data_IF_284342990367
#
_entry.id   IF_284342990367
#
_cell.length_a   1.000
_cell.length_b   1.000
_cell.length_c   1.000
_cell.angle_alpha   90.00
_cell.angle_beta   90.00
_cell.angle_gamma   90.00
#
_symmetry.space_group_name_H-M   'P 1'
#
loop_
_entity.id
_entity.type
_entity.pdbx_description
1 polymer ?
#
# COMPACT_ATOMS: atom_id res chain seq x y z
N UNK A 1 107.17 30.64 -29.15
CA UNK A 1 106.26 29.92 -29.86
C UNK A 1 105.35 29.43 -28.15
N UNK A 2 105.95 29.50 -26.91
CA UNK A 2 105.57 30.27 -25.69
C UNK A 2 104.50 31.61 -25.21
N UNK A 3 105.05 32.39 -25.74
CA UNK A 3 104.61 33.86 -25.49
C UNK A 3 103.79 33.99 -26.47
N UNK A 4 103.07 33.51 -27.25
CA UNK A 4 101.47 33.98 -28.79
C UNK A 4 100.22 33.49 -27.41
N UNK A 5 99.85 35.23 -27.71
CA UNK A 5 98.32 34.86 -26.35
C UNK A 5 97.37 34.08 -27.42
N UNK A 6 97.43 33.71 -28.41
CA UNK A 6 96.43 32.91 -29.24
C UNK A 6 96.56 31.29 -28.65
N UNK A 7 97.88 30.75 -28.07
CA UNK A 7 98.05 29.68 -27.85
C UNK A 7 97.55 29.36 -26.39
N UNK A 8 97.34 30.49 -25.34
CA UNK A 8 97.33 30.30 -23.90
C UNK A 8 95.51 30.68 -23.97
N UNK A 9 94.96 31.38 -25.31
CA UNK A 9 93.17 31.29 -25.70
C UNK A 9 92.64 30.45 -25.85
N UNK A 10 93.82 29.41 -26.45
CA UNK A 10 93.28 27.93 -27.00
C UNK A 10 93.43 26.92 -25.47
N UNK A 11 94.49 26.99 -24.64
CA UNK A 11 94.43 26.46 -23.69
C UNK A 11 93.35 26.68 -22.72
N UNK A 12 93.18 27.96 -22.53
CA UNK A 12 91.74 28.19 -21.96
C UNK A 12 90.41 28.03 -22.16
N UNK A 13 90.55 27.95 -23.45
CA UNK A 13 89.25 27.42 -24.23
C UNK A 13 88.70 26.19 -23.88
N UNK A 14 89.96 25.32 -24.54
CA UNK A 14 89.88 23.82 -24.09
C UNK A 14 89.72 23.44 -22.57
N UNK A 15 90.43 24.25 -21.43
CA UNK A 15 90.21 24.32 -20.13
C UNK A 15 88.47 24.52 -19.55
N UNK A 16 87.82 25.68 -20.21
CA UNK A 16 86.24 26.04 -20.43
C UNK A 16 85.31 25.26 -20.45
N UNK A 17 85.76 24.52 -21.70
CA UNK A 17 85.17 23.24 -21.97
C UNK A 17 84.66 21.90 -21.31
N UNK A 18 86.01 21.62 -20.96
CA UNK A 18 86.31 20.57 -19.93
C UNK A 18 85.53 20.79 -18.53
N UNK A 19 85.62 22.27 -18.09
CA UNK A 19 85.10 22.44 -17.01
C UNK A 19 83.82 22.60 -16.80
N UNK A 20 82.70 22.96 -18.04
CA UNK A 20 81.66 22.94 -18.73
C UNK A 20 80.60 21.68 -18.62
N UNK A 21 81.56 20.84 -19.45
CA UNK A 21 80.69 19.17 -19.83
C UNK A 21 80.12 18.69 -19.15
N UNK A 22 81.13 18.66 -18.17
CA UNK A 22 80.20 17.73 -16.65
C UNK A 22 78.83 18.15 -15.95
N UNK A 23 78.90 19.70 -15.87
CA UNK A 23 77.48 20.38 -15.08
C UNK A 23 76.53 20.50 -16.72
N UNK A 24 76.67 20.62 -17.78
CA UNK A 24 75.87 20.56 -18.33
C UNK A 24 75.37 19.19 -18.55
N UNK A 25 76.21 18.53 -18.87
CA UNK A 25 75.41 16.87 -19.19
C UNK A 25 74.40 16.82 -18.31
N UNK A 26 74.82 17.12 -17.29
CA UNK A 26 74.25 16.68 -15.73
C UNK A 26 72.91 17.75 -16.00
N UNK A 27 72.75 18.72 -16.11
CA UNK A 27 71.85 19.76 -16.19
C UNK A 27 70.72 19.22 -16.90
N UNK A 28 71.10 18.80 -18.21
CA UNK A 28 70.64 17.98 -19.39
C UNK A 28 69.66 16.76 -19.24
N UNK A 29 70.93 16.02 -18.71
CA UNK A 29 70.10 14.19 -18.25
C UNK A 29 68.84 14.56 -16.99
N UNK A 30 69.09 15.75 -15.91
CA UNK A 30 68.03 15.88 -14.90
C UNK A 30 66.70 16.16 -15.68
N UNK A 31 67.06 16.94 -16.53
CA UNK A 31 65.92 17.44 -17.03
C UNK A 31 64.93 16.64 -17.73
N UNK A 32 65.70 16.17 -19.02
CA UNK A 32 64.90 14.93 -19.87
C UNK A 32 64.54 14.15 -18.94
N UNK A 33 65.03 13.22 -18.00
CA UNK A 33 64.34 12.50 -16.81
C UNK A 33 63.36 13.08 -15.78
N UNK A 34 63.33 13.78 -15.63
CA UNK A 34 62.20 14.92 -14.98
C UNK A 34 60.97 14.54 -15.81
N UNK A 35 61.15 15.16 -17.63
CA UNK A 35 59.94 15.19 -18.13
C UNK A 35 59.52 13.78 -18.43
N UNK A 36 60.76 12.78 -18.66
CA UNK A 36 59.91 11.00 -19.35
C UNK A 36 59.68 10.89 -17.83
N UNK A 37 59.40 10.65 -16.85
CA UNK A 37 59.29 10.47 -14.82
C UNK A 37 57.68 11.30 -15.30
N UNK A 38 57.47 12.20 -15.35
CA UNK A 38 56.19 13.50 -14.97
C UNK A 38 55.36 12.69 -16.46
N UNK A 39 55.64 12.11 -17.69
CA UNK A 39 55.25 11.47 -18.79
C UNK A 39 54.59 10.24 -18.42
N UNK A 40 55.38 9.72 -17.98
CA UNK A 40 55.26 7.92 -17.67
C UNK A 40 54.18 8.23 -16.08
N UNK A 41 54.39 9.31 -14.79
CA UNK A 41 53.88 9.27 -14.11
C UNK A 41 51.75 9.60 -14.23
N UNK A 42 51.92 10.67 -15.61
CA UNK A 42 50.65 10.88 -16.04
C UNK A 42 49.73 9.41 -16.79
N UNK A 43 51.11 8.89 -17.59
CA UNK A 43 50.35 7.70 -18.41
C UNK A 43 49.54 6.86 -17.32
N UNK A 44 50.04 6.37 -16.15
CA UNK A 44 49.97 5.68 -15.41
C UNK A 44 49.11 6.08 -14.39
N UNK A 45 48.59 7.42 -14.22
CA UNK A 45 47.63 7.79 -13.76
C UNK A 45 46.52 7.95 -14.81
N UNK A 46 46.41 7.85 -15.90
CA UNK A 46 45.64 7.97 -16.69
C UNK A 46 45.08 6.04 -17.36
N UNK A 47 46.14 5.51 -16.82
CA UNK A 47 45.44 4.29 -17.00
C UNK A 47 44.90 3.58 -16.10
N UNK A 48 45.41 3.98 -14.76
CA UNK A 48 44.24 3.79 -13.63
C UNK A 48 43.10 3.99 -13.43
N UNK A 49 42.90 5.73 -13.86
CA UNK A 49 41.60 6.42 -14.13
C UNK A 49 40.51 5.84 -15.49
N UNK A 50 41.37 5.33 -16.28
CA UNK A 50 40.29 3.93 -16.98
C UNK A 50 39.76 3.02 -16.33
N UNK A 51 41.00 2.30 -15.56
CA UNK A 51 40.37 1.15 -15.29
C UNK A 51 39.22 1.27 -13.91
N UNK A 52 39.30 2.50 -12.95
CA UNK A 52 38.73 3.01 -11.89
C UNK A 52 37.10 2.69 -13.04
N UNK A 53 37.28 3.58 -13.95
CA UNK A 53 35.97 4.21 -14.82
C UNK A 53 35.37 2.78 -15.19
N UNK A 54 36.12 2.03 -15.46
CA UNK A 54 35.61 0.61 -16.27
C UNK A 54 34.92 -0.38 -15.01
N UNK A 55 35.78 -0.01 -13.68
CA UNK A 55 35.09 -1.00 -12.38
C UNK A 55 33.57 -0.46 -12.27
N UNK A 56 33.50 0.75 -12.12
CA UNK A 56 32.00 1.71 -11.96
C UNK A 56 31.57 1.50 -12.85
N UNK A 57 31.57 1.72 -14.28
CA UNK A 57 30.88 0.97 -15.10
C UNK A 57 30.32 0.41 -14.83
N UNK A 58 31.22 -1.00 -15.06
CA UNK A 58 30.53 -2.49 -14.49
C UNK A 58 29.77 -2.32 -13.30
N UNK A 59 29.85 -1.72 -13.02
CA UNK A 59 28.93 -2.09 -11.04
C UNK A 59 27.41 -0.77 -11.35
N UNK A 60 27.85 -0.01 -12.49
CA UNK A 60 26.43 1.17 -12.44
C UNK A 60 25.63 -0.54 -13.24
N UNK A 61 26.37 -1.20 -14.01
CA UNK A 61 25.24 -1.85 -15.33
C UNK A 61 24.78 -3.34 -14.26
N UNK A 62 25.20 -3.83 -13.53
CA UNK A 62 25.00 -4.41 -12.25
C UNK A 62 23.87 -4.05 -11.86
N UNK A 63 24.40 -2.92 -11.15
CA UNK A 63 22.96 -2.28 -10.10
C UNK A 63 21.97 -2.15 -11.28
N UNK A 64 22.23 -1.42 -12.38
CA UNK A 64 20.47 -1.40 -13.25
C UNK A 64 20.39 -2.38 -13.84
N UNK A 65 20.67 -4.04 -13.80
CA UNK A 65 19.62 -4.92 -14.00
C UNK A 65 19.37 -5.46 -12.71
N UNK A 66 19.83 -5.29 -11.01
CA UNK A 66 19.03 -5.66 -10.07
C UNK A 66 18.42 -4.65 -10.01
N UNK A 67 18.47 -3.51 -10.04
CA UNK A 67 17.23 -2.51 -10.03
C UNK A 67 16.31 -2.97 -10.91
N UNK A 68 16.51 -3.74 -12.47
CA UNK A 68 15.65 -3.81 -13.31
C UNK A 68 14.50 -5.17 -12.53
N UNK A 69 15.29 -6.09 -12.25
CA UNK A 69 14.70 -7.77 -11.20
C UNK A 69 13.46 -7.21 -10.51
N UNK A 70 14.43 -6.11 -9.27
CA UNK A 70 13.65 -5.86 -8.41
C UNK A 70 12.67 -5.08 -8.53
N UNK A 71 12.38 -4.11 -9.56
CA UNK A 71 11.28 -3.52 -9.89
C UNK A 71 9.97 -4.66 -10.46
N UNK A 72 10.76 -6.12 -11.34
CA UNK A 72 9.85 -6.69 -11.99
C UNK A 72 9.27 -7.84 -10.73
N UNK A 73 9.78 -8.31 -9.66
CA UNK A 73 9.62 -8.53 -8.18
C UNK A 73 8.31 -7.43 -7.65
N UNK A 74 8.93 -6.64 -7.67
CA UNK A 74 7.63 -5.53 -6.59
C UNK A 74 6.66 -5.52 -7.50
N UNK A 75 6.66 -5.38 -9.07
CA UNK A 75 5.19 -5.48 -9.61
C UNK A 75 4.47 -6.71 -9.88
N UNK A 76 5.28 -7.82 -9.80
CA UNK A 76 4.56 -8.98 -9.71
C UNK A 76 4.05 -9.53 -8.58
N UNK A 77 4.52 -9.02 -7.28
CA UNK A 77 4.06 -9.24 -5.77
C UNK A 77 2.74 -8.38 -5.43
N UNK A 78 2.77 -6.78 -6.49
CA UNK A 78 1.63 -6.13 -6.33
C UNK A 78 0.25 -6.75 -6.91
N UNK A 79 0.69 -7.32 -8.03
CA UNK A 79 -0.24 -7.61 -8.67
C UNK A 79 -0.77 -9.09 -8.24
N UNK A 80 -0.09 -9.89 -7.09
CA UNK A 80 -0.24 -11.21 -6.43
C UNK A 80 -1.14 -10.72 -5.48
N UNK A 81 -1.06 -9.38 -4.52
CA UNK A 81 -1.35 -8.91 -3.57
C UNK A 81 -2.69 -8.47 -3.63
N UNK A 82 -2.85 -7.98 -5.06
CA UNK A 82 -4.08 -7.38 -5.91
C UNK A 82 -5.50 -8.45 -5.58
N UNK A 83 -4.48 -9.54 -6.21
CA UNK A 83 -5.80 -10.36 -6.65
C UNK A 83 -6.11 -11.53 -5.55
N UNK A 84 -5.43 -11.61 -4.28
CA UNK A 84 -5.01 -11.82 -3.09
C UNK A 84 -6.40 -10.82 -2.05
N UNK A 85 -6.43 -9.61 -2.30
CA UNK A 85 -7.06 -8.97 -1.98
C UNK A 85 -8.68 -8.55 -2.40
N UNK A 86 -8.87 -8.88 -3.86
CA UNK A 86 -10.02 -9.16 -4.45
C UNK A 86 -10.79 -10.68 -3.86
N UNK A 87 -9.92 -11.31 -3.72
CA UNK A 87 -10.80 -12.71 -3.49
C UNK A 87 -11.33 -12.70 -2.23
N UNK A 88 -10.62 -12.04 -1.29
CA UNK A 88 -11.00 -11.73 0.38
C UNK A 88 -12.01 -11.15 0.02
N UNK A 89 -11.98 -9.82 -0.67
CA UNK A 89 -13.35 -8.49 -0.77
C UNK A 89 -14.24 -9.55 -1.11
N UNK A 90 -14.47 -10.07 -2.41
CA UNK A 90 -15.46 -10.95 -2.66
C UNK A 90 -15.84 -11.60 -1.97
N UNK A 91 -15.34 -12.95 -1.24
CA UNK A 91 -15.78 -13.48 0.31
C UNK A 91 -16.42 -12.43 1.01
N UNK A 92 -15.76 -11.89 1.69
CA UNK A 92 -16.48 -10.69 2.67
C UNK A 92 -17.54 -10.31 2.09
N UNK A 93 -17.54 -9.86 0.52
CA UNK A 93 -19.20 -8.97 0.04
C UNK A 93 -20.02 -10.34 0.16
N UNK A 94 -19.52 -11.50 -0.04
CA UNK A 94 -20.76 -12.61 -0.33
C UNK A 94 -21.55 -12.90 1.14
N UNK A 95 -20.58 -12.75 2.48
CA UNK A 95 -20.68 -12.87 3.33
C UNK A 95 -22.14 -11.62 3.96
N UNK A 96 -21.44 -10.54 3.70
CA UNK A 96 -21.99 -9.25 3.96
C UNK A 96 -23.42 -9.39 3.43
N UNK A 97 -23.52 -9.75 1.91
CA UNK A 97 -25.31 -10.17 1.69
C UNK A 97 -25.85 -10.99 2.08
N UNK A 98 -25.10 -12.10 2.23
CA UNK A 98 -25.71 -13.30 2.95
C UNK A 98 -26.26 -12.86 4.44
N UNK A 99 -25.85 -12.33 5.01
CA UNK A 99 -26.35 -11.78 6.80
C UNK A 99 -27.31 -10.44 6.97
N UNK A 100 -27.61 -9.75 5.78
CA UNK A 100 -27.90 -9.10 4.89
C UNK A 100 -29.58 -9.34 4.54
N UNK A 101 -29.40 -10.85 3.79
CA UNK A 101 -30.53 -10.97 3.11
C UNK A 101 -31.25 -12.14 4.50
N UNK A 102 -30.40 -12.51 5.79
CA UNK A 102 -30.98 -13.19 6.32
C UNK A 102 -31.58 -12.05 7.55
N UNK A 103 -31.00 -10.82 8.08
CA UNK A 103 -31.50 -9.98 8.56
C UNK A 103 -32.89 -9.39 8.00
N UNK A 104 -33.14 -9.24 7.02
CA UNK A 104 -34.17 -9.09 5.55
C UNK A 104 -35.36 -9.36 5.95
N UNK A 105 -35.00 -10.53 6.04
CA UNK A 105 -36.13 -12.13 6.21
C UNK A 105 -36.36 -12.37 7.22
N UNK A 106 -35.25 -12.45 8.41
CA UNK A 106 -36.19 -12.22 9.63
C UNK A 106 -37.40 -11.02 10.03
N UNK A 107 -36.58 -9.87 9.28
CA UNK A 107 -37.42 -8.65 9.22
C UNK A 107 -38.85 -8.41 8.98
N UNK A 108 -38.75 -9.11 7.80
CA UNK A 108 -40.14 -9.97 7.17
C UNK A 108 -41.23 -10.56 7.88
N UNK A 109 -40.58 -11.42 8.63
CA UNK A 109 -41.04 -12.43 9.44
C UNK A 109 -41.77 -11.77 10.48
N UNK A 110 -41.04 -10.86 11.05
CA UNK A 110 -41.36 -9.95 11.94
C UNK A 110 -42.88 -9.51 11.88
N UNK A 111 -42.38 -8.82 10.78
CA UNK A 111 -43.20 -7.13 10.24
C UNK A 111 -44.85 -8.11 9.92
N UNK A 112 -44.49 -9.33 9.19
CA UNK A 112 -45.78 -10.20 9.23
C UNK A 112 -46.76 -10.77 10.43
N UNK A 113 -45.74 -11.06 10.93
CA UNK A 113 -46.18 -11.49 12.92
C UNK A 113 -46.87 -10.04 13.28
N UNK A 114 -46.22 -8.78 13.51
CA UNK A 114 -47.01 -7.87 13.79
C UNK A 114 -48.38 -7.77 12.93
N UNK A 115 -47.88 -7.46 11.60
CA UNK A 115 -49.15 -6.94 10.57
C UNK A 115 -50.23 -8.34 11.20
N UNK A 116 -50.41 -9.31 10.93
CA UNK A 116 -51.31 -10.53 11.54
C UNK A 116 -52.23 -10.42 12.91
N UNK A 117 -51.60 -9.64 13.91
CA UNK A 117 -51.77 -9.17 15.58
C UNK A 117 -52.38 -8.17 15.24
N UNK A 118 -52.43 -7.20 14.01
CA UNK A 118 -53.18 -5.97 14.26
C UNK A 118 -54.24 -6.58 13.42
N UNK A 119 -54.48 -7.11 12.43
CA UNK A 119 -55.62 -7.48 11.82
C UNK A 119 -56.38 -8.34 12.74
N UNK A 120 -56.21 -9.30 13.48
CA UNK A 120 -57.14 -10.17 14.41
C UNK A 120 -57.70 -9.21 14.95
N UNK A 121 -56.65 -8.17 16.26
CA UNK A 121 -56.99 -7.36 16.78
C UNK A 121 -58.35 -5.86 16.30
N UNK A 122 -58.56 -5.78 15.15
CA UNK A 122 -59.15 -5.09 14.27
C UNK A 122 -60.53 -5.85 13.91
N UNK A 123 -60.15 -7.50 13.43
CA UNK A 123 -61.69 -8.00 13.40
C UNK A 123 -61.73 -8.48 14.46
N UNK A 124 -61.31 -8.63 15.79
CA UNK A 124 -61.82 -8.69 16.99
C UNK A 124 -62.78 -7.83 17.68
N UNK A 125 -62.28 -6.68 17.28
CA UNK A 125 -62.95 -4.77 17.96
C UNK A 125 -64.25 -5.01 17.14
N UNK A 126 -64.00 -4.91 15.61
CA UNK A 126 -64.84 -4.88 14.95
C UNK A 126 -65.96 -6.13 15.02
N UNK A 127 -66.33 -7.62 14.98
CA UNK A 127 -66.93 -7.99 15.70
C UNK A 127 -67.29 -7.73 16.96
N UNK A 128 -67.13 -7.26 18.08
CA UNK A 128 -67.19 -6.75 19.04
C UNK A 128 -68.22 -5.86 18.91
N UNK A 129 -68.07 -4.75 18.04
CA UNK A 129 -69.01 -3.76 17.80
C UNK A 129 -69.96 -3.79 17.02
N UNK A 130 -70.13 -5.05 16.08
CA UNK A 130 -71.00 -5.32 15.41
C UNK A 130 -71.81 -6.14 16.39
N UNK A 131 -71.81 -7.14 16.99
CA UNK A 131 -73.04 -7.62 17.96
C UNK A 131 -72.99 -6.77 19.03
N UNK A 132 -72.64 -5.94 19.41
CA UNK A 132 -73.26 -4.76 20.33
C UNK A 132 -74.03 -4.29 19.51
N UNK A 133 -74.17 -3.64 18.47
CA UNK A 133 -74.97 -3.04 17.32
C UNK A 133 -76.12 -3.81 17.27
N UNK A 134 -75.75 -5.46 16.73
CA UNK A 134 -77.08 -6.39 16.58
C UNK A 134 -77.53 -6.50 17.77
N UNK A 135 -77.03 -7.04 19.20
CA UNK A 135 -77.63 -6.74 20.44
C UNK A 135 -78.74 -5.91 20.59
N UNK A 136 -78.39 -4.28 20.22
CA UNK A 136 -78.84 -3.26 21.01
C UNK A 136 -80.27 -2.86 19.79
N UNK A 137 -80.03 -3.70 18.64
CA UNK A 137 -81.39 -3.74 17.84
C UNK A 137 -82.13 -4.99 18.13
N UNK A 138 -81.90 -5.94 18.53
CA UNK A 138 -82.68 -7.15 18.62
C UNK A 138 -82.81 -7.23 20.21
N UNK A 139 -82.77 -6.44 20.76
CA UNK A 139 -82.92 -6.20 22.34
C UNK A 139 -84.57 -5.40 22.51
N UNK A 140 -85.45 -6.69 22.87
CA UNK A 140 -86.56 -5.87 23.17
C UNK A 140 -86.88 -6.52 25.00
N UNK A 141 -88.29 -5.70 25.37
CA UNK A 141 -88.40 -5.73 26.77
C UNK A 141 -88.06 -6.96 27.59
N UNK A 142 -88.77 -8.39 26.60
CA UNK A 142 -89.25 -9.71 27.01
C UNK A 142 -87.73 -10.09 26.98
N UNK A 143 -87.21 -9.60 25.93
CA UNK A 143 -84.93 -10.59 26.49
C UNK A 143 -84.33 -10.26 27.32
N UNK A 144 -84.77 -8.17 27.54
CA UNK A 144 -84.10 -7.85 28.97
C UNK A 144 -84.41 -8.80 30.20
N UNK A 145 -85.92 -8.93 30.21
CA UNK A 145 -86.25 -9.52 31.28
C UNK A 145 -85.74 -10.68 31.86
N UNK A 146 -85.58 -11.73 30.74
CA UNK A 146 -85.11 -12.78 30.84
C UNK A 146 -83.89 -13.24 31.00
N UNK A 147 -82.75 -12.24 30.95
CA UNK A 147 -81.13 -11.84 30.64
C UNK A 147 -80.96 -11.36 32.29
N UNK A 148 -82.11 -11.11 33.22
CA UNK A 148 -82.06 -10.27 34.39
C UNK A 148 -82.44 -11.39 35.10
N UNK A 149 -83.62 -12.25 34.81
CA UNK A 149 -83.51 -13.89 35.97
C UNK A 149 -82.38 -14.44 35.45
N UNK A 150 -81.91 -14.78 34.14
CA UNK A 150 -80.94 -15.44 33.79
C UNK A 150 -79.50 -15.14 35.11
N UNK A 151 -79.09 -13.37 35.11
CA UNK A 151 -78.15 -13.11 35.94
C UNK A 151 -78.51 -13.15 37.27
N UNK A 152 -79.57 -13.02 37.62
CA UNK A 152 -80.19 -13.68 39.47
C UNK A 152 -79.75 -14.61 39.71
N UNK A 153 -80.20 -16.02 38.42
CA UNK A 153 -79.89 -17.15 38.91
C UNK A 153 -78.64 -17.63 39.06
N UNK A 154 -77.78 -17.01 38.12
CA UNK A 154 -76.31 -17.39 38.06
C UNK A 154 -75.76 -16.92 39.03
N UNK A 155 -75.94 -15.91 39.77
CA UNK A 155 -75.53 -14.75 40.84
C UNK A 155 -75.76 -16.18 42.12
N UNK A 156 -77.08 -16.44 42.46
CA UNK A 156 -77.58 -17.22 43.63
C UNK A 156 -77.35 -18.90 42.84
N UNK A 157 -76.31 -19.01 42.23
CA UNK A 157 -75.66 -20.24 41.84
C UNK A 157 -74.28 -20.24 42.66
N UNK A 158 -73.65 -18.74 42.11
CA UNK A 158 -72.16 -18.44 42.55
C UNK A 158 -71.90 -18.43 44.26
N UNK A 159 -73.44 -17.87 44.90
CA UNK A 159 -73.06 -17.57 45.94
C UNK A 159 -73.85 -18.47 46.85
N UNK A 160 -73.86 -19.62 46.09
CA UNK A 160 -74.37 -21.33 46.85
C UNK A 160 -73.14 -21.83 46.85
N UNK A 161 -72.03 -21.85 46.39
CA UNK A 161 -70.79 -22.63 46.43
C UNK A 161 -69.92 -21.27 47.56
#
# INVERSE_FOLDING_TARGET
>A
MFSDPQFWVAVAFFAFIAAIFNPIRKILATNLDAQIKGIKDKIDEAENLKNETQVTLSEIKQRQNDVQIEIKSIHTEAENKVKQLEEIAETKLKDQITKRQILAEAKIDQLTRDANNVIQSHISSTAIAATISIIQQKLNSQEQQKLIDKSIQELGSALKN
#
